data_IF_675677498980
#
_entry.id   IF_675677498980
#
_cell.length_a   1.000
_cell.length_b   1.000
_cell.length_c   1.000
_cell.angle_alpha   90.00
_cell.angle_beta   90.00
_cell.angle_gamma   90.00
#
_symmetry.space_group_name_H-M   'P 1'
#
loop_
_entity.id
_entity.type
_entity.pdbx_description
1 polymer ?
#
# COMPACT_ATOMS: atom_id res chain seq x y z
N UNK A 1 15.84 0.86 9.54
CA UNK A 1 15.16 2.07 8.45
C UNK A 1 14.55 1.15 7.31
N UNK A 2 12.97 1.59 6.99
CA UNK A 2 12.70 0.96 5.92
C UNK A 2 13.41 0.93 4.61
N UNK A 3 14.02 -0.17 3.97
CA UNK A 3 14.52 0.07 2.86
C UNK A 3 13.73 0.77 1.99
N UNK A 4 14.44 1.50 1.08
CA UNK A 4 13.96 1.80 -0.32
C UNK A 4 13.09 1.87 -1.15
N UNK A 5 12.95 0.32 -0.84
CA UNK A 5 12.19 -0.76 -1.51
C UNK A 5 10.46 -0.24 -0.92
N UNK A 6 10.52 0.41 0.59
CA UNK A 6 8.89 0.37 0.61
C UNK A 6 7.81 0.39 0.29
N UNK A 7 7.76 1.11 -0.68
CA UNK A 7 6.67 1.74 -1.50
C UNK A 7 6.74 0.54 -2.83
N UNK A 8 7.59 0.22 -3.50
CA UNK A 8 7.35 -1.15 -4.40
C UNK A 8 7.21 -1.92 -3.55
N UNK A 9 7.29 -2.44 -1.90
CA UNK A 9 6.84 -3.00 -1.60
C UNK A 9 5.04 -3.43 -1.30
N UNK A 10 4.70 -2.22 -0.86
CA UNK A 10 3.21 -1.71 -0.67
C UNK A 10 2.47 -1.85 -1.82
N UNK A 11 3.42 -1.76 -2.96
CA UNK A 11 2.68 -2.17 -4.31
C UNK A 11 2.52 -3.00 -4.94
N UNK A 12 3.40 -4.25 -4.23
CA UNK A 12 3.49 -5.36 -4.59
C UNK A 12 2.26 -6.04 -3.77
N UNK A 13 2.51 -5.80 -2.07
CA UNK A 13 1.42 -6.12 -1.52
C UNK A 13 -0.30 -6.19 -1.86
N UNK A 14 -0.42 -4.65 -2.15
CA UNK A 14 -1.73 -4.44 -2.93
C UNK A 14 -2.03 -5.20 -4.45
N UNK A 15 -1.33 -5.90 -5.28
CA UNK A 15 -1.29 -6.38 -6.48
C UNK A 15 -1.49 -7.84 -5.99
N UNK A 16 -0.83 -8.68 -5.02
CA UNK A 16 -1.03 -9.61 -4.49
C UNK A 16 -2.30 -9.81 -3.63
N UNK A 17 -2.49 -9.02 -2.61
CA UNK A 17 -3.93 -9.03 -2.52
C UNK A 17 -4.91 -9.10 -2.81
N UNK A 18 -4.96 -8.29 -4.43
CA UNK A 18 -6.37 -8.31 -5.31
C UNK A 18 -6.17 -9.62 -6.06
N UNK A 19 -4.99 -10.09 -6.55
CA UNK A 19 -4.58 -11.73 -6.95
C UNK A 19 -5.42 -12.88 -6.07
N UNK A 20 -4.96 -12.71 -4.89
CA UNK A 20 -5.44 -13.86 -3.86
C UNK A 20 -6.85 -13.51 -3.84
N UNK A 21 -7.48 -12.71 -3.83
CA UNK A 21 -9.08 -12.67 -3.42
C UNK A 21 -9.99 -12.39 -4.78
N UNK A 22 -9.28 -11.99 -6.14
CA UNK A 22 -10.19 -11.96 -7.30
C UNK A 22 -10.20 -12.84 -8.22
N UNK A 23 -9.22 -14.01 -8.11
CA UNK A 23 -9.27 -15.12 -8.75
C UNK A 23 -9.84 -15.96 -7.96
N UNK A 24 -10.87 -17.38 -9.05
CA UNK A 24 -10.49 -17.31 -10.58
C UNK A 24 -11.85 -16.32 -10.99
N UNK A 25 -12.72 -16.25 -9.80
CA UNK A 25 -13.52 -15.10 -10.35
C UNK A 25 -13.54 -13.53 -9.66
N UNK A 26 -14.13 -12.27 -10.37
CA UNK A 26 -14.06 -11.81 -11.90
C UNK A 26 -13.05 -12.41 -12.56
N UNK A 27 -11.97 -12.11 -12.13
CA UNK A 27 -10.64 -12.56 -12.92
C UNK A 27 -10.19 -13.97 -12.72
N UNK A 28 -9.95 -14.53 -14.88
CA UNK A 28 -9.61 -15.86 -14.64
C UNK A 28 -8.33 -16.24 -14.24
N UNK A 29 -7.42 -15.25 -13.97
CA UNK A 29 -6.02 -14.99 -13.96
C UNK A 29 -5.14 -13.91 -13.52
N UNK A 30 -4.51 -14.65 -12.52
CA UNK A 30 -3.81 -13.44 -11.51
C UNK A 30 -3.36 -12.52 -11.83
N UNK A 31 -2.65 -13.16 -13.20
CA UNK A 31 -1.25 -12.36 -14.30
C UNK A 31 -2.56 -11.06 -14.77
N UNK A 32 -3.44 -10.83 -15.13
CA UNK A 32 -4.11 -10.09 -15.28
C UNK A 32 -4.72 -9.08 -14.41
N UNK A 33 -3.73 -8.65 -13.33
CA UNK A 33 -3.60 -7.94 -12.34
C UNK A 33 -2.25 -7.54 -12.04
N UNK A 34 -2.37 -5.95 -12.17
CA UNK A 34 -0.65 -5.69 -12.52
C UNK A 34 0.06 -4.54 -12.33
N UNK A 35 0.68 -4.01 -11.85
CA UNK A 35 1.28 -2.65 -10.92
C UNK A 35 1.22 -1.98 -12.84
N UNK A 36 1.07 -0.70 -12.96
CA UNK A 36 0.87 -0.65 -14.56
C UNK A 36 0.45 0.90 -14.72
N UNK A 37 1.00 1.66 -15.87
CA UNK A 37 0.56 3.47 -15.88
C UNK A 37 -0.98 3.28 -17.03
N UNK A 38 -1.51 3.93 -16.57
CA UNK A 38 -2.48 4.32 -17.52
C UNK A 38 -2.32 4.62 -18.89
N UNK A 39 -1.61 5.51 -19.58
CA UNK A 39 -0.83 5.38 -20.71
C UNK A 39 -0.13 4.31 -21.39
N UNK A 40 0.04 3.27 -20.59
CA UNK A 40 0.64 2.02 -21.21
C UNK A 40 -0.05 1.62 -22.11
N UNK A 41 0.31 1.09 -23.42
CA UNK A 41 -1.36 0.69 -24.64
C UNK A 41 -0.69 -0.84 -24.92
N UNK A 42 0.75 -1.44 -24.51
CA UNK A 42 1.06 -2.79 -24.72
C UNK A 42 0.70 -3.89 -23.33
N UNK A 43 0.06 -3.46 -22.72
CA UNK A 43 0.21 -4.55 -21.17
C UNK A 43 -1.29 -5.60 -21.74
N UNK A 44 -0.34 -6.43 -21.39
CA UNK A 44 -1.68 -7.90 -21.13
C UNK A 44 -1.92 -8.21 -19.74
N UNK A 45 -2.88 -6.94 -19.44
CA UNK A 45 -3.38 -7.24 -17.78
C UNK A 45 -4.83 -6.42 -17.88
N UNK A 46 -6.08 -6.78 -17.09
CA UNK A 46 -6.77 -6.42 -17.01
C UNK A 46 -7.07 -5.07 -16.26
N UNK A 47 -6.85 -5.29 -15.04
CA UNK A 47 -7.00 -4.28 -14.11
C UNK A 47 -5.64 -3.90 -13.81
N UNK A 48 -5.16 -2.69 -13.48
CA UNK A 48 -3.69 -1.70 -13.72
C UNK A 48 -4.27 -1.21 -12.10
N UNK A 49 -3.14 -1.07 -11.60
CA UNK A 49 -2.68 -0.22 -10.46
C UNK A 49 -1.87 0.83 -10.70
N UNK A 50 -2.04 2.10 -10.27
CA UNK A 50 -1.23 2.87 -10.48
C UNK A 50 -1.11 3.84 -9.27
N UNK A 51 0.52 4.10 -8.82
CA UNK A 51 0.74 5.00 -7.47
C UNK A 51 0.85 6.20 -8.10
N UNK A 52 0.26 7.64 -8.57
CA UNK A 52 -0.37 8.52 -9.34
C UNK A 52 0.04 9.48 -8.23
N UNK A 53 0.20 9.80 -6.93
CA UNK A 53 0.78 10.81 -6.33
C UNK A 53 1.34 10.17 -4.87
N UNK A 54 2.58 10.91 -4.28
CA UNK A 54 3.17 10.86 -3.05
C UNK A 54 2.88 11.69 -2.72
N UNK A 55 2.45 11.71 -0.80
CA UNK A 55 2.64 13.24 -0.22
C UNK A 55 3.42 12.73 1.12
N UNK A 56 3.82 13.80 1.37
CA UNK A 56 4.12 14.07 3.12
C UNK A 56 2.86 14.26 3.66
N UNK A 57 2.86 13.02 4.67
CA UNK A 57 1.45 13.25 5.53
C UNK A 57 2.15 14.27 6.76
N UNK A 58 1.90 15.50 7.35
CA UNK A 58 2.42 16.27 8.52
C UNK A 58 1.69 15.56 9.36
N UNK A 59 2.65 14.91 9.98
CA UNK A 59 1.95 14.19 11.81
C UNK A 59 1.55 15.35 12.56
N UNK A 60 0.36 15.73 13.37
CA UNK A 60 -0.19 16.33 13.77
C UNK A 60 0.81 16.59 15.08
N UNK A 61 2.21 16.90 15.60
CA UNK A 61 2.83 16.78 16.57
C UNK A 61 3.74 15.72 17.04
N UNK A 62 4.85 15.39 16.06
CA UNK A 62 5.59 14.80 16.63
C UNK A 62 7.11 15.47 17.30
N UNK A 63 7.57 14.92 18.31
CA UNK A 63 8.84 16.14 18.64
C UNK A 63 10.12 15.66 17.90
N UNK A 64 10.62 16.67 18.12
CA UNK A 64 11.72 17.15 16.66
C UNK A 64 13.07 15.82 16.77
N UNK A 65 13.10 14.93 18.06
CA UNK A 65 14.18 14.17 18.05
C UNK A 65 13.17 13.11 18.57
N UNK A 66 13.85 11.86 18.75
CA UNK A 66 13.54 10.43 19.10
C UNK A 66 14.70 9.83 19.73
N UNK A 67 14.69 9.15 20.89
CA UNK A 67 15.53 8.59 20.88
C UNK A 67 15.84 7.36 20.86
N UNK A 68 16.95 6.89 19.87
CA UNK A 68 17.21 5.23 19.34
C UNK A 68 18.20 4.90 20.71
N UNK A 69 17.57 3.30 20.54
CA UNK A 69 18.52 2.32 21.20
C UNK A 69 19.40 2.61 21.64
N UNK A 70 20.27 3.03 20.93
CA UNK A 70 21.67 3.64 21.43
C UNK A 70 22.04 4.72 21.84
N UNK A 71 21.09 5.46 22.85
CA UNK A 71 21.16 6.75 23.33
C UNK A 71 21.64 7.83 21.98
N UNK A 72 21.58 7.49 20.94
CA UNK A 72 21.61 9.07 19.88
C UNK A 72 20.05 9.69 19.92
N UNK A 73 19.89 11.03 19.19
CA UNK A 73 19.11 11.40 18.93
C UNK A 73 18.55 11.50 17.44
N UNK A 74 17.96 10.79 17.17
CA UNK A 74 17.30 10.56 15.53
C UNK A 74 16.24 11.38 15.35
N UNK A 75 16.56 12.11 14.07
CA UNK A 75 15.08 12.69 13.49
C UNK A 75 14.19 11.91 13.28
N UNK A 76 13.13 12.17 13.49
CA UNK A 76 11.47 10.96 13.10
C UNK A 76 11.43 10.62 11.71
N UNK A 77 11.08 9.23 11.21
CA UNK A 77 11.18 8.81 10.07
C UNK A 77 9.81 9.88 9.29
N UNK A 78 9.96 10.22 8.42
CA UNK A 78 8.46 11.05 7.58
C UNK A 78 7.64 9.90 7.04
N UNK A 79 6.41 10.45 7.56
CA UNK A 79 5.08 9.89 6.83
C UNK A 79 5.20 10.24 5.41
N UNK A 80 4.88 9.13 4.28
CA UNK A 80 4.44 9.46 3.16
C UNK A 80 3.00 8.59 2.99
N UNK A 81 1.95 9.20 2.74
CA UNK A 81 0.54 8.98 1.81
C UNK A 81 1.04 8.41 0.38
N UNK A 82 0.55 7.31 0.26
CA UNK A 82 0.70 6.57 -1.22
C UNK A 82 -0.53 6.32 -1.84
N UNK A 83 -1.08 7.61 -2.90
CA UNK A 83 -2.57 7.53 -3.65
C UNK A 83 -2.47 6.60 -4.84
N UNK A 84 -3.10 5.20 -4.97
CA UNK A 84 -3.17 4.72 -5.97
C UNK A 84 -4.41 4.67 -6.59
N UNK A 85 -4.58 4.45 -8.25
CA UNK A 85 -5.80 4.82 -9.20
C UNK A 85 -5.65 3.14 -9.36
N UNK A 86 -6.81 2.33 -9.67
CA UNK A 86 -7.20 1.66 -10.03
C UNK A 86 -8.18 1.67 -10.96
N UNK A 87 -7.71 1.14 -12.01
CA UNK A 87 -8.27 1.43 -13.88
C UNK A 87 -8.51 -0.40 -14.49
N UNK A 88 -9.42 -0.39 -15.39
CA UNK A 88 -8.95 -1.16 -16.19
C UNK A 88 -8.24 -0.69 -17.60
N UNK A 89 -7.80 -1.61 -18.15
CA UNK A 89 -6.96 -1.24 -19.10
C UNK A 89 -8.15 -1.82 -20.44
N UNK A 90 -7.98 -0.52 -21.12
CA UNK A 90 -8.77 -0.93 -22.49
C UNK A 90 -8.41 -1.60 -23.62
N UNK A 91 -7.24 -2.00 -23.48
CA UNK A 91 -6.44 -2.80 -24.43
C UNK A 91 -6.38 -4.24 -24.35
N UNK A 92 -6.93 -4.44 -23.21
CA UNK A 92 -7.04 -5.80 -22.60
C UNK A 92 -8.45 -6.57 -23.12
N UNK A 93 -9.54 -5.80 -23.14
CA UNK A 93 -10.97 -6.15 -22.75
C UNK A 93 -11.46 -6.62 -23.38
N UNK A 94 -10.71 -7.66 -24.24
CA UNK A 94 -11.57 -8.47 -25.66
C UNK A 94 -12.12 -9.33 -25.31
N UNK A 95 -14.19 -8.94 -25.24
CA UNK A 95 -14.91 -9.98 -24.97
C UNK A 95 -15.31 -9.47 -23.47
N UNK A 96 -15.48 -8.85 -23.15
CA UNK A 96 -15.98 -8.51 -21.42
C UNK A 96 -16.45 -7.27 -21.88
N UNK A 97 -17.79 -6.98 -21.36
CA UNK A 97 -18.92 -6.09 -21.37
C UNK A 97 -19.00 -5.45 -20.71
N UNK A 98 -19.50 -4.16 -20.46
CA UNK A 98 -18.97 -3.07 -19.46
C UNK A 98 -19.56 -3.70 -18.16
N UNK A 99 -20.77 -4.04 -18.13
CA UNK A 99 -21.26 -4.62 -16.01
C UNK A 99 -20.41 -5.39 -16.34
N UNK A 100 -19.75 -6.42 -16.57
CA UNK A 100 -18.69 -7.15 -15.76
C UNK A 100 -17.21 -6.41 -15.76
N UNK A 101 -16.95 -5.43 -16.63
CA UNK A 101 -15.89 -4.28 -15.87
C UNK A 101 -16.15 -3.63 -14.99
N UNK A 102 -17.26 -3.34 -14.01
CA UNK A 102 -17.86 -2.74 -12.93
C UNK A 102 -18.32 -3.49 -11.92
N UNK A 103 -17.92 -4.98 -12.18
CA UNK A 103 -18.09 -5.89 -11.31
C UNK A 103 -16.98 -6.32 -10.66
N UNK A 104 -16.10 -6.21 -11.66
CA UNK A 104 -13.91 -6.20 -11.76
C UNK A 104 -14.05 -5.08 -10.75
N UNK A 105 -14.00 -3.69 -11.23
CA UNK A 105 -13.59 -2.31 -10.30
C UNK A 105 -14.35 -2.51 -8.78
N UNK A 106 -15.82 -2.81 -8.94
CA UNK A 106 -17.18 -3.27 -7.63
C UNK A 106 -15.90 -4.35 -6.40
N UNK A 107 -15.29 -5.21 -7.19
CA UNK A 107 -14.74 -6.35 -6.64
C UNK A 107 -13.49 -5.85 -5.93
N UNK A 108 -12.55 -5.08 -6.65
CA UNK A 108 -11.35 -4.58 -5.87
C UNK A 108 -11.26 -3.82 -5.63
N UNK A 109 -12.55 -2.51 -5.29
CA UNK A 109 -12.72 -2.19 -4.26
C UNK A 109 -13.18 -2.59 -3.00
N UNK A 110 -13.96 -3.16 -2.65
CA UNK A 110 -14.23 -4.70 -1.90
C UNK A 110 -13.01 -5.09 -1.25
N UNK A 111 -12.57 -5.76 -1.74
CA UNK A 111 -11.25 -6.47 -1.44
C UNK A 111 -10.23 -5.47 -0.55
N UNK A 112 -10.28 -4.73 -1.65
CA UNK A 112 -9.55 -3.41 -0.81
C UNK A 112 -9.69 -3.05 0.38
N UNK A 113 -11.05 -2.58 0.35
CA UNK A 113 -11.60 -2.10 1.83
C UNK A 113 -11.68 -3.46 3.32
N UNK A 114 -11.71 -4.46 2.57
CA UNK A 114 -11.61 -5.69 3.42
C UNK A 114 -10.32 -6.40 4.22
N UNK A 115 -9.18 -5.48 3.49
CA UNK A 115 -7.78 -5.75 3.31
C UNK A 115 -6.87 -4.16 4.18
N UNK A 116 -7.67 -3.74 4.50
CA UNK A 116 -7.34 -1.95 4.55
C UNK A 116 -6.15 -1.86 5.36
N UNK A 117 -5.35 -2.68 5.74
CA UNK A 117 -4.80 -2.82 6.87
C UNK A 117 -3.28 -3.51 6.47
N UNK A 118 -2.17 -3.19 6.92
CA UNK A 118 -0.91 -4.34 6.68
C UNK A 118 0.02 -3.84 7.66
N UNK A 119 0.73 -5.14 8.18
CA UNK A 119 1.61 -4.36 9.47
C UNK A 119 2.75 -4.46 8.59
N UNK A 120 3.82 -4.17 8.97
CA UNK A 120 5.08 -3.59 8.76
C UNK A 120 6.35 -5.28 8.36
N UNK A 121 6.08 -5.73 8.89
CA UNK A 121 6.76 -7.02 9.08
C UNK A 121 6.19 -7.78 7.60
N UNK A 122 5.13 -7.66 7.63
CA UNK A 122 4.53 -8.16 6.13
C UNK A 122 4.84 -7.82 4.87
N UNK A 123 5.38 -6.76 5.17
CA UNK A 123 5.78 -5.85 3.72
C UNK A 123 7.67 -6.03 3.91
N UNK A 124 8.10 -6.17 4.80
CA UNK A 124 9.38 -6.16 4.93
C UNK A 124 10.12 -7.22 6.00
N UNK A 125 9.76 -8.70 5.63
CA UNK A 125 10.48 -9.43 6.64
C UNK A 125 11.53 -9.53 6.85
N UNK A 126 11.83 -9.65 8.45
CA UNK A 126 13.29 -9.27 9.05
C UNK A 126 13.86 -7.71 9.15
N UNK A 127 12.78 -6.60 8.79
CA UNK A 127 13.08 -5.57 9.07
C UNK A 127 13.03 -4.96 10.41
N UNK A 128 14.07 -4.25 10.90
CA UNK A 128 14.21 -3.91 12.35
C UNK A 128 13.28 -2.28 12.71
N UNK A 129 11.85 -2.76 11.64
CA UNK A 129 10.60 -1.72 12.26
C UNK A 129 9.89 -2.25 13.40
N UNK A 130 10.97 -2.18 14.61
CA UNK A 130 9.84 -2.47 15.77
C UNK A 130 9.32 -0.98 16.23
N UNK A 131 7.66 -0.89 16.65
CA UNK A 131 7.07 -0.26 16.98
C UNK A 131 7.73 1.19 17.56
N UNK A 132 7.48 2.08 17.58
CA UNK A 132 7.79 2.95 18.43
C UNK A 132 7.75 2.66 19.72
N UNK A 133 8.92 3.03 20.97
CA UNK A 133 8.47 2.15 22.01
C UNK A 133 7.05 3.06 22.79
N UNK A 134 5.89 2.40 23.30
CA UNK A 134 5.08 3.16 24.06
C UNK A 134 6.09 3.75 25.08
N UNK A 135 5.93 4.87 25.25
CA UNK A 135 6.22 6.24 26.02
C UNK A 135 5.02 6.23 26.73
N UNK A 136 4.82 5.49 28.01
CA UNK A 136 4.36 5.77 29.32
C UNK A 136 5.03 6.90 29.95
N UNK A 137 4.20 8.14 29.62
CA UNK A 137 4.87 9.15 30.67
C UNK A 137 4.61 9.39 32.05
N UNK A 138 5.85 9.19 32.80
CA UNK A 138 5.69 9.26 33.85
C UNK A 138 4.68 10.45 34.74
N UNK A 139 3.81 9.87 35.76
CA UNK A 139 3.39 11.18 36.41
C UNK A 139 4.13 11.70 37.15
N UNK A 140 4.86 13.26 36.61
CA UNK A 140 5.01 14.39 37.16
C UNK A 140 3.92 14.68 38.90
N UNK A 141 4.45 13.91 40.03
CA UNK A 141 3.83 14.47 40.83
C UNK A 141 4.65 15.40 41.26
N UNK A 142 3.92 16.49 41.29
CA UNK A 142 4.39 17.66 42.18
C UNK A 142 3.94 17.34 43.95
N UNK A 143 5.27 17.82 44.44
CA UNK A 143 5.15 17.96 46.16
C UNK A 143 6.14 18.74 46.09
#
# INVERSE_FOLDING_TARGET
>A
MADYTIMADVSSYIVKTLRTHMYPEPILSPNNIDISSPDRQDGDYILGIYLYDIREEAAISQPPLILSDKNHLIKPPVIYGLYYMIYINDFSQLGLKAPDLQKIIGKAAQVIHDNNSVLPETLQPGSDLKEPPHYTLPHENRL
#
